data_IF_080187019836
#
_entry.id   IF_080187019836
#
_cell.length_a   1.000
_cell.length_b   1.000
_cell.length_c   1.000
_cell.angle_alpha   90.00
_cell.angle_beta   90.00
_cell.angle_gamma   90.00
#
_symmetry.space_group_name_H-M   'P 1'
#
loop_
_entity.id
_entity.type
_entity.pdbx_description
1 polymer ?
#
# COMPACT_ATOMS: atom_id res chain seq x y z
N UNK A 1 -7.70 -14.72 4.97
CA UNK A 1 -7.73 -13.12 5.46
C UNK A 1 -8.41 -13.29 6.96
N UNK A 2 -8.13 -12.90 7.67
CA UNK A 2 -9.15 -12.37 9.13
C UNK A 2 -9.00 -10.69 8.78
N UNK A 3 -10.35 -10.53 9.87
CA UNK A 3 -10.51 -8.88 9.89
C UNK A 3 -10.95 -8.09 11.56
N UNK A 4 -10.84 -7.58 12.20
CA UNK A 4 -10.97 -7.48 13.34
C UNK A 4 -11.13 -5.29 13.53
N UNK A 5 -12.29 -5.32 13.89
CA UNK A 5 -13.07 -4.18 14.35
C UNK A 5 -12.04 -3.33 15.82
N UNK A 6 -11.77 -4.67 16.55
CA UNK A 6 -10.80 -4.57 17.73
C UNK A 6 -9.55 -4.16 17.56
N UNK A 7 -8.89 -2.92 18.29
CA UNK A 7 -7.00 -2.45 18.02
C UNK A 7 -6.90 -1.96 17.05
N UNK A 8 -5.56 -1.91 16.70
CA UNK A 8 -5.02 -1.21 15.15
C UNK A 8 -4.70 -2.17 14.01
N UNK A 9 -5.00 -3.56 14.35
CA UNK A 9 -4.50 -4.26 13.21
C UNK A 9 -6.12 -4.70 12.81
N UNK A 10 -6.72 -4.21 11.30
CA UNK A 10 -7.58 -3.74 10.89
C UNK A 10 -7.88 -5.35 10.26
N UNK A 11 -7.17 -5.88 9.49
CA UNK A 11 -6.83 -7.23 8.42
C UNK A 11 -5.44 -7.69 8.19
N UNK A 12 -5.57 -8.92 8.53
CA UNK A 12 -3.92 -9.84 8.17
C UNK A 12 -4.64 -11.03 7.21
N UNK A 13 -3.16 -11.19 6.53
CA UNK A 13 -3.26 -12.21 5.33
C UNK A 13 -2.50 -13.04 6.07
N UNK A 14 -2.39 -14.64 5.35
CA UNK A 14 -1.45 -15.64 5.39
C UNK A 14 -0.87 -15.28 4.28
N UNK A 15 0.83 -14.95 4.61
CA UNK A 15 1.63 -14.75 3.07
C UNK A 15 2.17 -15.98 3.20
N UNK A 16 2.29 -17.10 3.96
CA UNK A 16 3.41 -18.36 4.06
C UNK A 16 3.01 -18.60 2.03
N UNK A 17 4.54 -19.52 2.28
CA UNK A 17 4.82 -20.31 0.54
C UNK A 17 4.31 -20.97 0.68
N UNK A 18 4.06 -21.44 -0.93
CA UNK A 18 3.29 -22.60 -1.48
C UNK A 18 3.29 -24.14 -0.37
N UNK A 19 4.93 -24.13 -0.12
CA UNK A 19 5.37 -25.20 0.92
C UNK A 19 4.82 -24.97 2.23
N UNK A 20 3.58 -24.04 2.72
CA UNK A 20 3.34 -24.02 4.20
C UNK A 20 4.49 -23.55 5.01
N UNK A 21 5.65 -23.30 4.99
CA UNK A 21 6.55 -23.15 5.67
C UNK A 21 7.71 -22.20 5.54
N UNK A 22 8.19 -21.24 5.71
CA UNK A 22 7.79 -20.70 7.22
C UNK A 22 6.30 -20.67 6.86
N UNK A 23 5.67 -20.62 8.70
CA UNK A 23 4.04 -19.94 7.99
C UNK A 23 4.63 -18.47 8.72
N UNK A 24 3.76 -17.65 7.71
CA UNK A 24 4.06 -16.00 7.77
C UNK A 24 2.86 -15.41 7.86
N UNK A 25 2.40 -14.26 8.84
CA UNK A 25 1.10 -13.48 9.08
C UNK A 25 1.68 -12.38 8.66
N UNK A 26 0.95 -11.70 7.74
CA UNK A 26 0.82 -10.44 7.58
C UNK A 26 -0.36 -9.52 7.91
N UNK A 27 0.19 -8.67 8.65
CA UNK A 27 -0.59 -7.79 9.41
C UNK A 27 -0.75 -6.13 8.87
N UNK A 28 -1.86 -5.49 8.38
CA UNK A 28 -1.89 -4.05 8.33
C UNK A 28 -2.24 -3.18 9.21
N UNK A 29 -1.66 -1.91 9.81
CA UNK A 29 -2.32 -0.48 10.33
C UNK A 29 -2.67 0.13 9.22
N UNK A 30 -3.82 0.62 9.37
CA UNK A 30 -4.19 1.66 8.16
C UNK A 30 -4.65 2.99 8.84
N UNK A 31 -4.81 4.30 8.13
CA UNK A 31 -5.49 5.62 8.43
C UNK A 31 -4.73 6.04 9.55
N UNK A 32 -5.65 5.92 10.94
CA UNK A 32 -5.44 6.61 11.58
C UNK A 32 -4.35 6.11 12.85
N UNK A 33 -4.88 4.29 12.74
CA UNK A 33 -3.74 3.65 13.19
C UNK A 33 -2.78 3.54 12.85
N UNK A 34 -2.46 3.57 11.77
CA UNK A 34 -1.05 3.60 11.07
C UNK A 34 -0.41 5.13 11.12
N UNK A 35 -0.88 6.09 11.29
CA UNK A 35 -0.36 7.17 12.09
C UNK A 35 -0.18 7.52 13.21
N UNK A 36 -1.07 7.00 14.29
CA UNK A 36 -0.81 7.27 15.56
C UNK A 36 0.46 6.13 16.27
N UNK A 37 0.76 4.79 14.85
CA UNK A 37 1.67 4.04 15.48
C UNK A 37 3.21 4.53 14.75
N UNK A 38 3.32 5.07 13.84
CA UNK A 38 4.24 5.77 12.88
C UNK A 38 5.42 6.22 13.99
N UNK A 39 5.17 6.87 14.83
CA UNK A 39 6.01 7.61 15.59
C UNK A 39 6.60 6.89 16.68
N UNK A 40 5.44 5.24 17.43
CA UNK A 40 6.46 5.13 18.30
C UNK A 40 7.43 4.32 18.06
N UNK A 41 8.15 3.90 19.21
CA UNK A 41 9.41 3.03 18.87
C UNK A 41 9.00 1.81 18.40
N UNK A 42 9.88 0.96 17.80
CA UNK A 42 9.90 0.20 17.04
C UNK A 42 9.02 -1.24 17.97
N UNK A 43 9.79 -1.48 19.50
CA UNK A 43 9.07 -2.64 20.10
C UNK A 43 7.88 -1.98 20.58
N UNK A 44 7.14 -1.04 20.92
CA UNK A 44 6.07 -0.75 20.81
C UNK A 44 5.04 -0.76 19.81
N UNK A 45 5.38 -0.71 18.50
CA UNK A 45 4.47 -1.06 17.36
C UNK A 45 4.93 -2.74 17.16
N UNK A 46 5.96 -3.52 17.52
CA UNK A 46 5.71 -5.14 17.35
C UNK A 46 4.54 -5.47 18.68
N UNK A 47 4.90 -4.91 20.14
CA UNK A 47 3.53 -5.15 20.94
C UNK A 47 2.31 -5.07 20.59
N UNK A 48 1.85 -3.90 20.15
CA UNK A 48 0.97 -3.80 19.50
C UNK A 48 0.08 -4.75 18.41
N UNK A 49 0.75 -5.17 17.61
CA UNK A 49 0.20 -5.79 16.02
C UNK A 49 0.81 -7.41 16.96
N UNK A 50 1.56 -7.74 17.88
CA UNK A 50 1.75 -9.39 18.66
C UNK A 50 0.21 -9.56 19.25
N UNK A 51 -0.29 -8.36 20.22
CA UNK A 51 -1.28 -8.27 20.97
C UNK A 51 -3.21 -8.34 20.17
N UNK A 52 -2.25 -7.87 18.96
CA UNK A 52 -3.80 -8.44 17.96
C UNK A 52 -3.63 -9.59 17.54
N UNK A 53 -2.32 -10.33 17.68
CA UNK A 53 -2.46 -11.45 16.50
C UNK A 53 -3.26 -12.17 17.32
N UNK A 54 -2.48 -12.13 18.61
CA UNK A 54 -2.57 -13.27 20.24
C UNK A 54 -4.23 -13.23 20.58
N UNK A 55 -4.28 -12.39 20.37
CA UNK A 55 -6.62 -12.32 19.89
C UNK A 55 -7.16 -12.90 19.23
N UNK A 56 -6.61 -12.68 17.81
CA UNK A 56 -7.44 -13.39 16.51
C UNK A 56 -6.87 -14.94 16.73
N UNK A 57 -5.68 -15.65 16.72
CA UNK A 57 -4.50 -16.95 16.72
C UNK A 57 -4.27 -17.51 17.79
N UNK A 58 -4.31 -16.87 19.00
CA UNK A 58 -3.90 -17.36 20.22
C UNK A 58 -2.34 -17.38 20.69
N UNK A 59 -2.01 -17.73 22.24
CA UNK A 59 -1.08 -17.05 22.66
C UNK A 59 0.22 -17.20 21.81
N UNK A 60 0.31 -18.88 21.00
CA UNK A 60 1.83 -18.90 19.95
C UNK A 60 1.93 -17.33 19.20
N UNK A 61 1.29 -16.91 19.01
CA UNK A 61 1.37 -15.49 17.75
C UNK A 61 2.56 -14.61 18.87
N UNK A 62 2.51 -14.48 20.14
CA UNK A 62 2.93 -13.86 20.55
C UNK A 62 4.58 -14.14 20.49
N UNK A 63 5.11 -15.04 19.61
CA UNK A 63 6.23 -15.41 19.96
C UNK A 63 6.78 -15.91 18.49
N UNK A 64 6.99 -14.89 17.41
CA UNK A 64 7.15 -14.89 16.19
C UNK A 64 8.67 -15.30 16.20
N UNK A 65 9.04 -16.19 15.28
CA UNK A 65 10.71 -16.57 14.73
C UNK A 65 11.24 -14.83 14.55
N UNK A 66 10.67 -14.43 13.84
CA UNK A 66 10.93 -12.69 13.26
C UNK A 66 9.97 -12.28 13.16
N UNK A 67 9.91 -11.21 12.98
CA UNK A 67 9.00 -9.75 13.15
C UNK A 67 9.57 -8.62 12.12
N UNK A 68 9.24 -8.66 10.80
CA UNK A 68 9.60 -6.93 10.15
C UNK A 68 8.55 -6.28 10.28
N UNK A 69 8.78 -5.29 10.29
CA UNK A 69 7.77 -3.79 10.26
C UNK A 69 8.27 -2.85 9.21
N UNK A 70 7.17 -2.24 8.59
CA UNK A 70 7.40 -0.97 7.49
C UNK A 70 6.90 0.18 7.47
N UNK A 71 7.28 1.39 8.42
CA UNK A 71 5.93 2.59 8.04
C UNK A 71 6.13 3.36 6.80
N UNK A 72 5.25 3.31 5.83
CA UNK A 72 5.25 3.38 4.84
C UNK A 72 5.39 5.41 4.59
N UNK A 73 4.57 5.74 5.59
CA UNK A 73 4.31 6.86 5.64
C UNK A 73 5.70 8.16 5.82
N UNK A 74 6.83 7.17 6.08
CA UNK A 74 7.60 7.99 6.39
C UNK A 74 8.85 7.68 5.75
N UNK A 75 8.37 6.77 4.65
CA UNK A 75 9.35 6.64 3.52
C UNK A 75 9.90 7.92 2.51
N UNK A 76 11.05 8.51 2.67
CA UNK A 76 11.24 9.50 1.05
C UNK A 76 10.71 9.28 0.19
N UNK A 77 10.26 8.57 -0.19
CA UNK A 77 10.32 8.06 -1.78
C UNK A 77 8.96 7.87 -1.94
N UNK A 78 7.79 7.16 -1.25
CA UNK A 78 6.76 6.63 -1.76
C UNK A 78 5.83 7.54 -0.46
N UNK A 79 6.17 8.30 1.05
CA UNK A 79 5.69 9.48 1.22
C UNK A 79 3.90 8.79 1.62
N UNK A 80 3.81 7.16 1.53
CA UNK A 80 2.50 6.66 2.01
C UNK A 80 2.52 5.42 1.03
N UNK A 81 1.50 4.55 1.45
CA UNK A 81 0.87 3.69 0.73
C UNK A 81 -0.50 3.06 0.43
N UNK A 82 -1.54 2.16 0.08
CA UNK A 82 -1.00 1.28 -1.00
C UNK A 82 -0.99 2.70 -2.50
N UNK A 83 -1.77 3.71 -2.14
CA UNK A 83 -1.66 4.72 -3.50
C UNK A 83 -2.17 6.29 -3.19
N UNK A 84 -2.31 7.00 -3.93
CA UNK A 84 -2.59 8.51 -3.66
C UNK A 84 -4.34 8.51 -4.11
N UNK A 85 -4.73 9.08 -2.62
CA UNK A 85 -6.02 9.47 -2.51
C UNK A 85 -6.26 11.15 -2.54
N UNK A 86 -7.23 10.64 -3.28
CA UNK A 86 -8.14 12.28 -3.82
C UNK A 86 -9.47 12.63 -2.79
N UNK A 87 -9.33 13.45 -2.18
CA UNK A 87 -10.09 14.50 -1.35
C UNK A 87 -11.34 14.56 -2.06
N UNK A 88 -12.33 14.59 -1.19
CA UNK A 88 -13.52 15.07 -1.89
C UNK A 88 -13.85 16.10 -2.75
N UNK A 89 -14.34 16.07 -3.52
CA UNK A 89 -14.42 17.41 -4.87
C UNK A 89 -13.22 17.08 -5.74
N UNK A 90 -11.81 16.77 -5.10
CA UNK A 90 -10.96 16.97 -6.40
C UNK A 90 -10.49 15.58 -7.44
N UNK A 91 -11.52 15.40 -7.63
CA UNK A 91 -11.48 14.04 -8.38
C UNK A 91 -12.50 14.96 -9.83
N UNK A 92 -13.40 15.84 -9.30
CA UNK A 92 -14.53 16.02 -10.18
C UNK A 92 -14.02 17.40 -10.68
N UNK A 93 -13.09 17.94 -9.86
CA UNK A 93 -12.13 19.29 -10.40
C UNK A 93 -10.86 18.84 -11.01
N UNK A 94 -10.19 17.87 -10.91
CA UNK A 94 -8.70 17.91 -11.27
C UNK A 94 -8.67 16.20 -12.20
N UNK A 95 -9.64 15.71 -12.29
CA UNK A 95 -9.12 13.92 -12.53
C UNK A 95 -8.89 14.05 -13.76
N UNK A 96 -9.58 15.18 -14.58
CA UNK A 96 -9.05 15.18 -16.15
C UNK A 96 -7.83 15.45 -16.25
N UNK A 97 -7.04 15.97 -15.13
CA UNK A 97 -5.78 16.52 -15.68
C UNK A 97 -4.82 15.60 -15.05
N UNK A 98 -5.35 14.50 -14.05
CA UNK A 98 -4.36 13.37 -13.49
C UNK A 98 -3.41 12.52 -14.52
N UNK A 99 -3.50 12.55 -15.87
CA UNK A 99 -2.96 11.88 -17.00
C UNK A 99 -2.67 12.62 -17.64
N UNK A 100 -3.08 14.02 -18.32
CA UNK A 100 -3.28 14.55 -19.17
C UNK A 100 -1.68 15.05 -19.40
N UNK A 101 -0.83 14.90 -20.81
CA UNK A 101 0.12 15.21 -21.12
C UNK A 101 1.00 16.61 -20.83
N UNK A 102 1.47 17.22 -20.93
CA UNK A 102 2.26 18.69 -20.38
C UNK A 102 3.25 19.14 -21.51
N UNK A 103 3.04 18.91 -22.78
CA UNK A 103 4.15 19.49 -23.59
C UNK A 103 4.60 18.38 -23.88
N UNK A 104 6.16 18.00 -23.65
CA UNK A 104 6.81 16.83 -24.18
C UNK A 104 6.59 16.01 -22.99
N UNK A 105 6.40 16.22 -21.38
CA UNK A 105 6.15 15.15 -20.34
C UNK A 105 4.92 14.06 -19.95
N UNK A 106 5.25 12.85 -19.92
CA UNK A 106 3.58 12.27 -19.94
C UNK A 106 3.69 11.47 -18.88
N UNK A 107 2.67 11.36 -17.97
CA UNK A 107 2.68 10.78 -16.62
C UNK A 107 2.36 9.12 -16.62
N UNK A 108 3.55 8.61 -16.06
CA UNK A 108 3.03 7.11 -15.80
C UNK A 108 2.34 7.01 -14.16
N UNK A 109 2.35 5.80 -13.79
CA UNK A 109 2.32 5.46 -11.94
C UNK A 109 0.74 4.47 -12.06
N UNK A 110 0.15 3.90 -11.19
CA UNK A 110 -0.52 3.19 -10.98
C UNK A 110 -1.67 4.04 -10.81
N UNK A 111 -1.38 5.18 -9.96
CA UNK A 111 -2.58 5.87 -10.42
C UNK A 111 -3.15 6.73 -11.29
N UNK A 112 -2.67 6.73 -12.65
CA UNK A 112 -2.98 7.09 -14.25
C UNK A 112 -3.89 5.99 -14.93
N UNK A 113 -3.75 4.83 -14.02
CA UNK A 113 -4.39 3.20 -15.17
C UNK A 113 -5.97 3.85 -15.05
N UNK A 114 -6.19 3.00 -15.94
CA UNK A 114 -8.27 3.41 -15.89
C UNK A 114 -8.63 2.17 -15.51
N UNK A 115 -8.02 1.12 -15.13
CA UNK A 115 -8.36 -0.20 -14.61
C UNK A 115 -7.73 -0.77 -13.40
N UNK A 116 -8.04 -1.27 -12.75
CA UNK A 116 -7.00 -1.70 -11.14
C UNK A 116 -5.81 -0.17 -10.84
N UNK A 117 -6.76 0.89 -10.76
CA UNK A 117 -5.43 1.93 -9.73
C UNK A 117 -4.97 1.81 -8.94
N UNK A 118 -3.59 2.19 -8.58
CA UNK A 118 -3.20 1.92 -7.50
C UNK A 118 -2.59 0.50 -7.19
N UNK A 119 -2.51 -0.93 -8.33
CA UNK A 119 -2.01 -2.27 -7.95
C UNK A 119 -0.93 -1.92 -8.99
N UNK A 120 -0.08 -2.88 -8.65
CA UNK A 120 0.98 -3.33 -9.75
C UNK A 120 0.66 -3.24 -11.06
N UNK A 121 -0.54 -3.49 -11.73
CA UNK A 121 -1.08 -3.92 -13.08
C UNK A 121 -1.39 -2.01 -13.53
N UNK A 122 -1.92 -2.05 -12.56
CA UNK A 122 -1.68 -0.27 -12.84
C UNK A 122 -1.01 0.56 -13.07
N UNK A 123 -0.01 0.10 -12.67
CA UNK A 123 1.66 0.54 -12.46
C UNK A 123 1.80 0.47 -14.27
N UNK A 124 1.85 -1.15 -14.45
CA UNK A 124 2.26 -1.75 -15.87
C UNK A 124 2.15 -0.99 -16.81
N UNK A 125 0.56 -1.34 -16.77
CA UNK A 125 -0.60 -0.28 -18.23
C UNK A 125 0.07 0.75 -18.22
N UNK A 126 0.47 1.33 -17.26
CA UNK A 126 0.15 2.67 -17.48
C UNK A 126 1.47 3.21 -17.90
N UNK A 127 2.49 2.82 -17.21
CA UNK A 127 3.96 2.63 -17.92
C UNK A 127 3.63 2.18 -19.81
N UNK A 128 2.93 1.32 -20.12
CA UNK A 128 3.05 0.77 -21.52
C UNK A 128 2.25 1.93 -22.48
N UNK A 129 1.08 2.44 -21.89
CA UNK A 129 0.50 3.75 -22.71
C UNK A 129 1.38 4.95 -22.64
N UNK A 130 2.25 5.06 -21.48
CA UNK A 130 2.75 6.36 -21.95
C UNK A 130 3.60 6.12 -22.86
N UNK A 131 4.86 4.98 -22.79
CA UNK A 131 5.50 4.50 -23.81
C UNK A 131 4.97 4.90 -25.21
N UNK A 132 3.82 3.95 -25.37
CA UNK A 132 3.31 4.37 -26.63
C UNK A 132 3.11 5.68 -27.10
N UNK A 133 2.42 6.69 -26.01
CA UNK A 133 1.78 8.40 -26.11
C UNK A 133 3.31 8.69 -26.71
N UNK A 134 4.58 8.18 -26.05
CA UNK A 134 5.70 9.31 -26.00
C UNK A 134 5.91 8.44 -27.98
N UNK A 135 5.84 7.52 -28.38
CA UNK A 135 6.53 6.65 -29.42
C UNK A 135 5.70 7.30 -30.55
N UNK A 136 4.25 7.58 -30.79
CA UNK A 136 3.14 8.07 -31.51
C UNK A 136 3.54 9.36 -31.49
N UNK A 137 3.94 9.97 -30.82
CA UNK A 137 4.21 11.68 -30.86
C UNK A 137 5.63 11.83 -31.65
N UNK A 138 6.58 10.93 -31.61
CA UNK A 138 8.07 11.31 -31.88
C UNK A 138 8.09 11.44 -33.87
N UNK A 139 6.97 11.64 -34.44
CA UNK A 139 7.06 11.25 -35.76
C UNK A 139 6.43 13.09 -36.08
N UNK A 140 6.45 14.30 -35.31
CA UNK A 140 6.07 14.90 -35.81
C UNK A 140 7.56 16.45 -35.23
#
# INVERSE_FOLDING_TARGET
>A
QATSADGPVSVTFDNSPPSGSPGVLLAFLEGNAARNATDLPPEERRQIVLDCLVRLFGPRAAQPEHFVDKAWAVDEFARGCYGGYLPTGAWLTYGAGLRAPVGPLHWAGAETATVNAGYMDGAISSGIRAATEIAGGAGR
#
